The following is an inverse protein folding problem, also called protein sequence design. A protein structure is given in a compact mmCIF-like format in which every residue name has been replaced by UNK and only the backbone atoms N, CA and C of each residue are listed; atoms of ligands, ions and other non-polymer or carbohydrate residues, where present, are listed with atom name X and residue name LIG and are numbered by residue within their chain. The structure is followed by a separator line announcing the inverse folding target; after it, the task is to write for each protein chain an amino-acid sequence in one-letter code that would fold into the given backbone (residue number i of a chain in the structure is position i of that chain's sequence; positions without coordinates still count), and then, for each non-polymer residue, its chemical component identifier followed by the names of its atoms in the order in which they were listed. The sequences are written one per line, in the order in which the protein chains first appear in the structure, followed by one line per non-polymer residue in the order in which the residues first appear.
data_IF_286335519190
#
_entry.id   IF_286335519190
#
_cell.length_a   1.000
_cell.length_b   1.000
_cell.length_c   1.000
_cell.angle_alpha   90.00
_cell.angle_beta   90.00
_cell.angle_gamma   90.00
#
_symmetry.space_group_name_H-M   'P 1'
#
loop_
_entity.id
_entity.type
_entity.pdbx_description
1 polymer ?
#
# COMPACT_ATOMS: atom_id res chain seq x y z
N UNK A 1 -16.76 -3.69 5.29
CA UNK A 1 -16.35 -2.19 4.51
C UNK A 1 -15.73 -1.58 3.98
N UNK A 2 -14.36 -1.55 5.05
CA UNK A 2 -12.92 -0.89 4.35
C UNK A 2 -12.57 -1.01 3.51
N UNK A 3 -12.22 -2.73 3.16
CA UNK A 3 -12.13 -3.45 1.91
C UNK A 3 -12.88 -2.86 0.77
N UNK A 4 -14.14 -3.17 0.50
CA UNK A 4 -15.16 -3.66 -0.26
C UNK A 4 -15.05 -1.84 -0.31
N UNK A 5 -15.09 -0.68 0.41
CA UNK A 5 -14.67 0.17 -0.41
C UNK A 5 -13.28 0.83 -0.96
N UNK A 6 -12.21 0.44 -0.79
CA UNK A 6 -10.93 0.44 -1.27
C UNK A 6 -11.17 -0.10 -2.58
N UNK A 7 -11.59 -1.37 -3.07
CA UNK A 7 -12.00 -2.41 -4.26
C UNK A 7 -13.06 -1.39 -5.63
N UNK A 8 -13.86 -1.39 -4.69
CA UNK A 8 -15.11 -0.17 -5.12
C UNK A 8 -14.29 0.80 -6.18
N UNK A 9 -13.79 1.97 -4.99
CA UNK A 9 -13.15 3.05 -5.51
C UNK A 9 -11.95 2.55 -7.01
N UNK A 10 -11.11 1.48 -6.71
CA UNK A 10 -10.51 1.15 -7.60
C UNK A 10 -10.65 0.60 -8.81
N UNK A 11 -11.87 0.11 -8.67
CA UNK A 11 -12.81 -0.33 -10.03
C UNK A 11 -13.61 1.05 -10.81
N UNK A 12 -13.94 1.84 -9.84
CA UNK A 12 -14.77 3.17 -10.35
C UNK A 12 -13.56 4.42 -10.89
N UNK A 13 -12.54 4.23 -10.34
CA UNK A 13 -11.69 4.96 -11.16
C UNK A 13 -10.89 4.51 -12.53
N UNK A 14 -11.16 3.19 -12.21
CA UNK A 14 -10.63 2.49 -13.35
C UNK A 14 -8.96 2.10 -12.94
N UNK A 15 -8.65 2.12 -11.89
CA UNK A 15 -7.66 1.72 -11.37
C UNK A 15 -7.03 -0.03 -11.52
N UNK A 16 -8.50 -0.49 -11.41
CA UNK A 16 -8.45 -2.13 -10.80
C UNK A 16 -8.45 -2.28 -12.65
N UNK A 17 -9.35 -2.23 -13.35
CA UNK A 17 -9.61 -2.74 -14.76
C UNK A 17 -8.13 -2.37 -15.70
N UNK A 18 -7.86 -1.17 -15.15
CA UNK A 18 -6.27 -1.04 -15.84
C UNK A 18 -4.86 -2.18 -15.60
N UNK A 19 -4.64 -2.19 -13.98
CA UNK A 19 -4.06 -3.65 -13.59
C UNK A 19 -4.43 -4.51 -14.20
N UNK A 20 -5.77 -4.97 -14.77
CA UNK A 20 -5.93 -6.11 -14.59
C UNK A 20 -5.58 -6.32 -15.99
N UNK A 21 -5.72 -5.11 -17.32
CA UNK A 21 -5.24 -5.40 -18.23
C UNK A 21 -3.72 -5.90 -18.70
N UNK A 22 -2.75 -5.32 -17.39
CA UNK A 22 -1.66 -5.52 -17.66
C UNK A 22 -1.01 -6.94 -17.40
N UNK A 23 0.39 -7.41 -18.09
CA UNK A 23 0.88 -8.65 -16.84
C UNK A 23 1.37 -8.33 -16.12
N UNK A 24 1.30 -9.39 -14.67
CA UNK A 24 1.31 -9.41 -13.60
C UNK A 24 2.55 -8.68 -13.46
N UNK A 25 3.98 -9.46 -14.27
CA UNK A 25 5.37 -9.20 -14.05
C UNK A 25 5.72 -8.03 -16.05
N UNK A 26 6.52 -7.36 -15.49
CA UNK A 26 6.56 -6.54 -16.77
C UNK A 26 8.22 -6.71 -16.82
N UNK A 27 8.29 -7.91 -17.72
CA UNK A 27 9.59 -8.17 -18.51
C UNK A 27 10.38 -7.24 -18.47
N UNK A 28 10.18 -6.16 -19.26
CA UNK A 28 11.34 -4.67 -19.43
C UNK A 28 11.53 -4.04 -18.01
N UNK A 29 10.69 -4.43 -17.21
CA UNK A 29 11.28 -3.71 -15.77
C UNK A 29 12.18 -4.48 -14.56
N UNK A 30 11.63 -6.22 -15.05
CA UNK A 30 12.93 -7.24 -14.51
C UNK A 30 14.12 -7.38 -15.03
N UNK A 31 14.37 -6.99 -16.13
CA UNK A 31 15.63 -7.04 -16.20
C UNK A 31 16.06 -5.56 -16.15
N UNK A 32 16.06 -4.41 -15.51
CA UNK A 32 16.30 -3.76 -15.56
C UNK A 32 16.69 -3.25 -13.93
N UNK A 33 18.30 -2.97 -13.92
CA UNK A 33 18.87 -2.91 -12.43
C UNK A 33 18.74 -1.55 -11.64
N UNK A 34 18.44 -0.85 -11.92
CA UNK A 34 17.37 0.33 -11.25
C UNK A 34 15.96 -0.08 -10.74
N UNK A 35 15.33 -1.09 -11.17
CA UNK A 35 14.17 -1.37 -10.89
C UNK A 35 14.46 -2.57 -9.76
N UNK A 36 15.74 -3.28 -9.55
CA UNK A 36 15.63 -4.09 -8.97
C UNK A 36 16.57 -3.86 -7.83
N UNK A 37 17.28 -2.41 -7.82
CA UNK A 37 17.69 -1.38 -6.62
C UNK A 37 16.37 -1.04 -6.03
N UNK A 38 15.18 -0.53 -6.70
CA UNK A 38 14.27 0.21 -6.12
C UNK A 38 13.58 -0.98 -5.52
N UNK A 39 13.33 -1.91 -6.07
CA UNK A 39 12.42 -3.36 -4.72
C UNK A 39 13.08 -3.56 -3.78
N UNK A 40 14.39 -4.22 -3.73
CA UNK A 40 15.49 -4.33 -2.99
C UNK A 40 15.63 -3.14 -1.21
N UNK A 41 15.20 -1.86 -2.02
CA UNK A 41 15.58 -0.82 -1.19
C UNK A 41 14.03 -0.61 -0.35
N UNK A 42 12.92 -0.61 -1.11
CA UNK A 42 12.40 -1.00 -0.71
C UNK A 42 11.38 -2.08 0.41
N UNK A 43 11.94 -2.97 0.20
CA UNK A 43 11.99 -4.53 1.07
C UNK A 43 12.60 -4.23 1.94
N UNK A 44 13.98 -3.38 2.30
CA UNK A 44 14.93 -3.24 3.29
C UNK A 44 14.58 -2.52 4.05
N UNK A 45 13.39 -0.90 3.19
CA UNK A 45 13.05 -0.40 4.36
C UNK A 45 11.55 -0.58 5.14
N UNK A 46 10.72 -1.95 4.31
CA UNK A 46 9.80 -2.69 5.19
C UNK A 46 10.03 -3.30 6.60
N UNK A 47 11.48 -4.04 5.88
CA UNK A 47 11.09 -4.64 7.08
C UNK A 47 12.25 -4.06 8.25
N UNK A 48 12.84 -3.03 8.23
CA UNK A 48 13.36 -2.02 9.21
C UNK A 48 12.20 -1.83 9.85
N UNK A 49 11.34 -0.73 8.94
CA UNK A 49 10.38 -0.61 9.58
C UNK A 49 8.97 -1.49 10.85
N UNK A 50 9.11 -2.79 10.19
CA UNK A 50 8.60 -3.33 10.39
C UNK A 50 9.03 -4.36 11.94
N UNK A 51 10.40 -4.61 11.91
CA UNK A 51 11.08 -5.35 12.82
C UNK A 51 12.04 -3.80 14.00
N UNK A 52 11.64 -2.64 13.90
CA UNK A 52 12.25 -1.77 14.61
C UNK A 52 10.84 -0.80 14.84
N UNK A 53 10.54 -0.06 13.99
CA UNK A 53 9.73 1.09 14.41
C UNK A 53 8.51 0.52 14.69
N UNK A 54 7.42 -0.62 13.98
CA UNK A 54 6.64 -0.81 14.66
C UNK A 54 6.02 -1.54 15.87
N UNK A 55 7.69 -2.46 16.64
CA UNK A 55 7.13 -2.76 17.99
C UNK A 55 7.25 -1.84 18.87
N UNK A 56 7.98 -0.29 18.57
CA UNK A 56 8.17 0.54 19.21
C UNK A 56 7.08 1.45 18.93
N UNK A 57 5.93 1.63 18.22
CA UNK A 57 4.42 2.35 18.79
C UNK A 57 3.70 1.44 18.91
N UNK A 58 3.93 0.10 19.29
CA UNK A 58 2.63 -0.76 20.14
C UNK A 58 2.66 -1.43 21.06
N UNK A 59 1.25 -1.19 21.57
CA UNK A 59 1.37 -1.57 23.16
C UNK A 59 0.69 -3.05 23.38
N UNK A 60 0.72 -3.99 22.57
CA UNK A 60 -0.31 -5.16 22.25
C UNK A 60 1.07 -6.27 22.00
N UNK A 61 1.67 -6.72 23.10
CA UNK A 61 2.72 -7.78 23.00
C UNK A 61 1.95 -9.14 23.29
N UNK A 62 0.95 -9.08 23.22
CA UNK A 62 0.61 -10.66 23.94
C UNK A 62 -0.64 -11.16 23.10
N UNK A 63 -0.55 -10.78 21.74
CA UNK A 63 -1.17 -12.01 20.83
C UNK A 63 -0.44 -13.11 20.27
N UNK A 64 -1.52 -14.03 20.49
CA UNK A 64 -0.91 -15.66 20.27
C UNK A 64 -0.51 -14.76 18.36
N UNK A 65 0.18 -15.44 17.65
CA UNK A 65 0.72 -15.32 16.23
C UNK A 65 0.31 -16.86 15.68
N UNK A 66 -0.53 -16.31 14.89
CA UNK A 66 -1.42 -17.78 14.03
C UNK A 66 -0.56 -17.12 12.52
N UNK A 67 0.44 -17.89 12.29
CA UNK A 67 0.90 -17.60 11.26
C UNK A 67 -0.05 -17.31 9.72
N UNK A 68 -0.90 -18.46 9.43
CA UNK A 68 -1.71 -18.78 8.47
C UNK A 68 -2.67 -17.76 8.32
N UNK A 69 -3.31 -17.07 9.19
CA UNK A 69 -4.50 -16.39 9.41
C UNK A 69 -3.78 -14.57 9.06
N UNK A 70 -2.40 -14.61 9.81
CA UNK A 70 -1.85 -13.20 9.50
C UNK A 70 -1.45 -13.21 8.39
N UNK A 71 -0.86 -14.13 7.58
CA UNK A 71 -0.56 -13.72 6.41
C UNK A 71 -1.28 -13.98 5.46
N UNK A 72 -2.62 -14.57 5.53
CA UNK A 72 -4.14 -14.02 5.07
C UNK A 72 -4.71 -13.02 4.84
N UNK A 73 -4.55 -12.41 6.33
CA UNK A 73 -4.92 -11.21 6.65
C UNK A 73 -4.62 -10.08 6.30
N UNK A 74 -2.90 -10.11 6.55
CA UNK A 74 -2.19 -9.08 5.60
C UNK A 74 -2.12 -9.37 4.52
N UNK A 75 -2.08 -10.17 3.58
CA UNK A 75 -2.27 -10.03 1.98
C UNK A 75 -3.47 -9.32 1.88
N UNK A 76 -5.09 -9.71 2.21
CA UNK A 76 -6.13 -8.93 1.85
C UNK A 76 -6.01 -7.85 2.08
N UNK A 77 -5.29 -7.13 3.02
CA UNK A 77 -5.12 -5.71 4.13
C UNK A 77 -4.28 -5.62 3.01
N UNK A 78 -2.76 -5.98 2.80
CA UNK A 78 -1.98 -4.99 1.87
C UNK A 78 -2.51 -5.02 0.56
N UNK A 79 -3.37 -5.96 -0.12
CA UNK A 79 -3.61 -5.21 -1.11
C UNK A 79 -4.93 -4.48 -1.55
N UNK A 80 -5.72 -4.68 -0.35
CA UNK A 80 -6.99 -3.18 -0.55
C UNK A 80 -6.61 -2.26 0.13
N UNK A 81 -5.20 -2.09 0.64
CA UNK A 81 -4.39 -0.69 0.83
C UNK A 81 -3.62 -0.03 -0.73
N UNK A 82 -2.72 -1.01 -1.54
CA UNK A 82 -2.20 -0.97 -2.36
C UNK A 82 -3.43 -0.26 -3.30
N UNK A 83 -4.55 -0.85 -3.26
CA UNK A 83 -5.70 -0.51 -4.45
C UNK A 83 -5.81 1.34 -3.70
N UNK A 84 -5.74 2.16 -2.52
CA UNK A 84 -6.50 2.47 -2.07
C UNK A 84 -4.89 4.10 -2.13
N UNK A 85 -3.91 3.51 -2.63
CA UNK A 85 -2.98 4.46 -3.13
C UNK A 85 -2.59 4.64 -4.52
N UNK A 86 -2.67 3.84 -5.06
CA UNK A 86 -2.68 3.84 -6.61
C UNK A 86 -4.26 4.31 -7.00
N UNK A 87 -5.11 4.57 -6.78
CA UNK A 87 -6.73 5.35 -6.92
C UNK A 87 -5.81 6.89 -6.27
N UNK A 88 -5.44 7.14 -5.27
CA UNK A 88 -5.41 8.24 -5.12
C UNK A 88 -3.98 8.89 -5.83
N UNK A 89 -3.06 8.14 -6.61
CA UNK A 89 -2.21 8.51 -7.16
C UNK A 89 -2.73 8.89 -8.72
N UNK A 90 -3.60 8.16 -8.98
CA UNK A 90 -4.56 8.00 -10.28
C UNK A 90 -5.44 9.32 -10.43
N UNK A 91 -5.65 9.95 -9.34
CA UNK A 91 -6.49 11.46 -9.06
C UNK A 91 -5.64 12.33 -8.84
N UNK A 92 -4.51 12.17 -8.45
CA UNK A 92 -3.58 12.83 -8.02
C UNK A 92 -2.79 13.71 -9.59
N UNK A 93 -2.80 12.10 -10.51
CA UNK A 93 -2.02 12.56 -12.02
C UNK A 93 -2.81 13.40 -12.71
N UNK A 94 -4.41 13.91 -12.18
CA UNK A 94 -5.43 14.88 -13.14
C UNK A 94 -5.13 16.05 -12.96
N UNK A 95 -4.28 16.14 -11.66
CA UNK A 95 -4.09 17.87 -11.04
C UNK A 95 -3.09 18.11 -11.15
N UNK A 96 -2.67 17.46 -11.40
CA UNK A 96 -0.45 17.68 -10.34
C UNK A 96 0.70 17.89 -11.89
N UNK A 97 1.01 17.74 -12.57
CA UNK A 97 1.80 18.06 -13.79
C UNK A 97 3.17 17.23 -12.89
N UNK A 98 3.53 17.41 -11.63
CA UNK A 98 4.88 16.86 -11.57
C UNK A 98 4.50 15.58 -10.63
N UNK A 99 5.25 14.79 -11.06
CA UNK A 99 4.95 13.33 -10.43
C UNK A 99 5.44 13.30 -8.84
N UNK A 100 6.63 14.22 -8.27
CA UNK A 100 6.69 14.50 -7.06
C UNK A 100 6.00 15.35 -6.26
N UNK A 101 4.99 15.74 -7.01
CA UNK A 101 3.59 16.51 -6.34
C UNK A 101 2.80 15.56 -6.12
N UNK A 102 2.62 14.25 -7.34
CA UNK A 102 1.66 13.44 -7.07
C UNK A 102 1.86 12.61 -5.75
N UNK A 103 3.26 12.14 -5.68
CA UNK A 103 3.58 10.90 -4.51
C UNK A 103 3.43 11.82 -3.34
N UNK A 104 3.56 13.38 -3.11
CA UNK A 104 3.58 13.88 -1.35
C UNK A 104 1.62 14.11 -1.27
N UNK A 105 0.94 14.16 -2.52
CA UNK A 105 -0.28 14.26 -2.66
C UNK A 105 -0.96 12.46 -2.14
N UNK A 106 -0.84 11.92 -2.85
CA UNK A 106 -0.78 10.24 -2.53
C UNK A 106 -0.73 9.68 -1.45
N UNK A 107 0.39 10.50 -0.41
CA UNK A 107 0.99 10.60 0.98
C UNK A 107 -0.10 10.48 1.82
N UNK A 108 0.01 12.41 1.53
CA UNK A 108 -1.10 12.71 2.31
C UNK A 108 -2.55 12.24 2.66
N UNK A 109 -3.02 12.25 1.40
CA UNK A 109 -4.63 11.50 0.99
C UNK A 109 -4.33 10.11 1.72
N UNK A 110 -3.65 9.20 1.60
CA UNK A 110 -3.48 7.47 2.00
C UNK A 110 -3.56 7.88 3.60
N UNK A 111 -2.97 8.31 3.93
CA UNK A 111 -2.20 8.86 5.43
C UNK A 111 -3.53 9.33 6.24
N UNK A 112 -4.16 10.45 5.19
CA UNK A 112 -5.33 10.66 6.22
C UNK A 112 -6.35 9.59 6.06
N UNK A 113 -6.98 9.00 5.08
CA UNK A 113 -7.50 8.13 5.20
C UNK A 113 -7.25 6.64 5.85
N UNK A 114 -6.33 6.09 6.16
CA UNK A 114 -5.70 5.02 7.12
C UNK A 114 -5.43 5.32 8.29
N UNK A 115 -5.28 6.42 8.24
CA UNK A 115 -4.87 7.06 10.09
C UNK A 115 -5.82 7.50 10.98
N UNK A 116 -7.05 7.32 10.70
CA UNK A 116 -8.33 7.23 11.82
C UNK A 116 -8.91 5.98 11.97
N UNK A 117 -8.12 5.12 10.69
CA UNK A 117 -8.66 3.85 10.80
C UNK A 117 -7.71 2.97 12.25
N UNK A 118 -6.76 3.34 12.03
CA UNK A 118 -5.37 3.00 12.87
C UNK A 118 -5.37 3.49 14.34
N UNK A 119 -6.16 4.89 14.37
CA UNK A 119 -6.54 5.27 15.93
C UNK A 119 -7.52 4.22 16.81
N UNK A 120 -8.38 3.59 15.79
CA UNK A 120 -9.24 2.30 16.32
C UNK A 120 -8.38 1.49 17.04
N UNK A 121 -7.98 0.33 16.49
CA UNK A 121 -6.99 -0.56 17.07
C UNK A 121 -6.13 -0.38 17.91
N UNK A 122 -6.04 0.86 18.69
CA UNK A 122 -4.80 0.93 19.67
C UNK A 122 -4.92 1.30 21.34
N UNK A 123 -6.76 1.04 21.01
CA UNK A 123 -6.87 1.14 22.69
C UNK A 123 -7.14 -0.50 23.05
#
# INVERSE_FOLDING_TARGET
MYFCVCWLLSWVTGVLPTLLSQPLLNPDHLGQTSWQVYVALTWVAVLVGYLYVWPAGTVTYNRKFYPATTLLIGVVWGLSEAQLFLVFWAVGERFLDAPWMVAIFTYLCASMANGPLHLFYWD
#
